data_IF_765328536797
#
_entry.id   IF_765328536797
#
_cell.length_a   1.000
_cell.length_b   1.000
_cell.length_c   1.000
_cell.angle_alpha   90.00
_cell.angle_beta   90.00
_cell.angle_gamma   90.00
#
_symmetry.space_group_name_H-M   'P 1'
#
loop_
_entity.id
_entity.type
_entity.pdbx_description
1 polymer ?
#
# COMPACT_ATOMS: atom_id res chain seq x y z
N UNK A 1 6.73 -15.38 11.74
CA UNK A 1 7.04 -14.34 10.68
C UNK A 1 5.84 -13.59 10.80
N UNK A 2 5.56 -12.45 11.57
CA UNK A 2 4.49 -11.47 11.26
C UNK A 2 4.13 -11.15 10.32
N UNK A 3 2.56 -10.86 10.32
CA UNK A 3 1.86 -10.61 9.47
C UNK A 3 2.69 -9.14 8.55
N UNK A 4 3.06 -8.53 9.19
CA UNK A 4 3.85 -7.08 9.04
C UNK A 4 4.97 -7.33 8.19
N UNK A 5 5.76 -8.89 8.60
CA UNK A 5 6.95 -8.71 8.08
C UNK A 5 7.12 -9.57 7.07
N UNK A 6 5.88 -10.26 6.31
CA UNK A 6 5.61 -10.94 5.43
C UNK A 6 5.12 -9.45 4.12
N UNK A 7 4.13 -8.46 5.18
CA UNK A 7 3.61 -7.77 4.13
C UNK A 7 4.86 -6.71 3.49
N UNK A 8 6.15 -6.57 4.10
CA UNK A 8 7.46 -5.89 4.00
C UNK A 8 8.52 -6.94 3.27
N UNK A 9 8.29 -7.81 3.30
CA UNK A 9 8.93 -9.10 2.08
C UNK A 9 8.74 -8.52 0.61
N UNK A 10 7.48 -8.55 0.61
CA UNK A 10 6.75 -8.43 -0.54
C UNK A 10 6.98 -6.86 -1.03
N UNK A 11 6.55 -5.98 -0.34
CA UNK A 11 6.82 -4.63 -0.82
C UNK A 11 8.02 -4.26 -1.29
N UNK A 12 9.22 -5.00 -0.79
CA UNK A 12 10.43 -4.88 -0.81
C UNK A 12 10.88 -5.76 -2.35
N UNK A 13 10.36 -6.69 -2.64
CA UNK A 13 10.30 -7.66 -3.79
C UNK A 13 9.90 -6.90 -4.60
N UNK A 14 8.27 -6.25 -4.41
CA UNK A 14 7.57 -5.16 -5.64
C UNK A 14 8.74 -4.23 -5.93
N UNK A 15 9.28 -3.59 -5.46
CA UNK A 15 10.17 -2.47 -5.80
C UNK A 15 11.67 -2.94 -6.50
N UNK A 16 11.97 -4.02 -6.09
CA UNK A 16 13.36 -4.64 -7.02
C UNK A 16 12.61 -4.99 -8.57
N UNK A 17 11.70 -5.43 -8.62
CA UNK A 17 11.13 -6.14 -9.83
C UNK A 17 10.71 -4.55 -10.51
N UNK A 18 10.33 -3.68 -9.90
CA UNK A 18 9.64 -2.12 -10.67
C UNK A 18 11.05 -1.74 -11.18
N UNK A 19 12.22 -1.76 -9.98
CA UNK A 19 13.57 -0.93 -10.62
C UNK A 19 13.92 -1.64 -11.55
N UNK A 20 14.14 -3.32 -11.58
CA UNK A 20 14.66 -4.04 -12.70
C UNK A 20 13.88 -3.65 -13.99
N UNK A 21 12.62 -3.53 -13.84
CA UNK A 21 11.94 -3.14 -14.91
C UNK A 21 12.00 -1.75 -15.92
N UNK A 22 12.19 -0.74 -14.97
CA UNK A 22 11.82 0.47 -15.20
C UNK A 22 13.54 1.23 -15.69
N UNK A 23 14.70 0.56 -14.99
CA UNK A 23 16.03 0.80 -14.90
C UNK A 23 16.44 2.08 -14.15
N UNK A 24 15.52 2.52 -13.55
CA UNK A 24 16.10 4.03 -12.46
C UNK A 24 15.29 3.73 -11.26
N UNK A 25 15.54 4.69 -10.43
CA UNK A 25 15.60 4.36 -8.80
C UNK A 25 14.10 4.92 -8.32
N UNK A 26 12.86 4.61 -8.06
CA UNK A 26 11.61 5.10 -7.69
C UNK A 26 11.86 6.04 -6.21
N UNK A 27 11.44 6.89 -6.49
CA UNK A 27 11.58 7.79 -5.26
C UNK A 27 10.00 8.02 -4.47
N UNK A 28 8.85 8.46 -5.30
CA UNK A 28 8.07 8.23 -4.86
C UNK A 28 6.58 7.32 -5.15
N UNK A 29 6.04 6.75 -4.63
CA UNK A 29 4.70 5.56 -4.50
C UNK A 29 3.68 5.93 -4.13
N UNK A 30 2.62 5.69 -4.49
CA UNK A 30 1.23 5.58 -3.71
C UNK A 30 0.57 4.04 -3.27
N UNK A 31 0.67 3.67 -2.66
CA UNK A 31 0.27 2.29 -2.04
C UNK A 31 -1.49 2.38 -1.40
N UNK A 32 -2.07 1.41 -1.94
CA UNK A 32 -3.63 1.62 -1.48
C UNK A 32 -3.64 0.37 -0.49
N UNK A 33 -4.53 0.43 0.31
CA UNK A 33 -4.79 0.07 1.30
C UNK A 33 -6.18 -0.55 1.08
N UNK A 34 -6.00 -1.50 1.81
CA UNK A 34 -8.02 -2.17 1.74
C UNK A 34 -8.22 -1.73 2.46
N UNK A 35 -9.53 -1.20 2.82
CA UNK A 35 -10.56 -1.01 3.96
C UNK A 35 -10.73 -1.38 5.35
N UNK A 36 -10.71 -3.00 4.78
CA UNK A 36 -10.79 -4.01 6.05
C UNK A 36 -9.46 -4.23 6.96
N UNK A 37 -8.45 -2.89 6.57
CA UNK A 37 -6.91 -3.45 7.13
C UNK A 37 -6.97 -2.63 8.60
N UNK A 38 -6.63 -3.30 9.24
CA UNK A 38 -6.37 -3.08 11.15
C UNK A 38 -5.04 -1.71 10.81
N UNK A 39 -5.74 -1.40 12.04
CA UNK A 39 -3.86 -0.10 12.38
C UNK A 39 -2.69 -0.52 12.42
N UNK A 40 -2.63 -1.94 12.14
CA UNK A 40 -1.17 -2.55 12.31
C UNK A 40 -0.87 -3.04 10.81
N UNK A 41 -1.91 -3.58 9.86
CA UNK A 41 -1.56 -3.39 8.83
C UNK A 41 -1.42 -2.34 8.00
N UNK A 42 -1.87 -1.16 7.98
CA UNK A 42 -1.45 0.41 7.90
C UNK A 42 -0.39 1.03 8.43
N UNK A 43 -0.19 0.62 9.55
CA UNK A 43 0.99 0.98 10.31
C UNK A 43 2.66 0.60 9.40
N UNK A 44 2.45 -1.30 8.83
CA UNK A 44 3.26 -1.75 8.54
C UNK A 44 3.67 -1.12 7.03
N UNK A 45 2.38 -0.69 6.49
CA UNK A 45 2.81 -0.24 4.87
C UNK A 45 3.17 1.14 5.12
N UNK A 46 3.29 2.21 6.06
CA UNK A 46 4.14 2.97 6.56
C UNK A 46 5.16 2.44 6.98
N UNK A 47 5.51 2.10 7.94
CA UNK A 47 7.03 1.48 8.04
C UNK A 47 7.90 1.19 7.03
N UNK A 48 7.05 0.13 5.83
CA UNK A 48 7.89 -0.07 4.34
C UNK A 48 8.48 1.84 3.85
N UNK A 49 7.59 2.64 3.99
CA UNK A 49 7.94 4.00 3.29
C UNK A 49 9.53 3.61 4.39
N UNK A 50 9.95 4.61 4.82
CA UNK A 50 11.05 3.99 5.80
C UNK A 50 12.41 3.06 5.72
N UNK A 51 11.62 1.78 5.13
CA UNK A 51 12.39 0.59 4.92
C UNK A 51 12.74 1.06 3.40
N UNK A 52 11.57 0.69 2.85
CA UNK A 52 12.19 0.53 1.24
C UNK A 52 12.63 2.24 0.59
N UNK A 53 12.82 3.29 1.08
CA UNK A 53 13.32 4.50 0.93
C UNK A 53 12.44 5.14 -0.34
N UNK A 54 11.37 5.37 -0.35
CA UNK A 54 10.76 5.26 -1.54
C UNK A 54 9.66 6.57 -0.23
N UNK A 55 9.29 7.55 -1.06
CA UNK A 55 8.07 8.24 -0.41
C UNK A 55 6.69 8.08 -0.58
N UNK A 56 5.65 7.49 -0.08
CA UNK A 56 5.03 6.75 0.14
C UNK A 56 3.63 8.53 0.52
N UNK A 57 3.40 8.91 -0.66
CA UNK A 57 2.90 10.14 -0.43
C UNK A 57 1.13 10.12 -0.15
N UNK A 58 0.64 8.99 -0.10
CA UNK A 58 -0.68 8.34 0.51
C UNK A 58 -1.22 6.63 0.51
N UNK A 59 -1.17 6.50 1.80
CA UNK A 59 -2.09 5.34 1.81
C UNK A 59 -3.52 5.86 1.92
N UNK A 60 -4.19 5.21 0.77
CA UNK A 60 -4.79 5.66 0.46
C UNK A 60 -6.29 4.42 1.22
N UNK A 61 -7.31 4.69 1.35
CA UNK A 61 -8.17 4.40 2.01
C UNK A 61 -9.00 3.47 0.82
N UNK A 62 -9.26 2.31 0.12
CA UNK A 62 -9.84 1.50 -0.93
C UNK A 62 -11.82 1.93 -0.64
N UNK A 63 -11.91 2.96 0.90
CA UNK A 63 -13.19 3.05 1.09
C UNK A 63 -13.48 4.73 1.83
N UNK A 64 -13.39 5.36 0.70
CA UNK A 64 -14.25 6.97 0.85
C UNK A 64 -15.56 7.19 -0.32
N UNK A 65 -15.54 5.90 -1.27
CA UNK A 65 -16.70 5.60 -2.03
C UNK A 65 -17.67 4.69 -1.28
N UNK A 66 -18.34 5.06 -0.57
CA UNK A 66 -19.57 4.02 0.59
C UNK A 66 -21.03 4.95 -0.10
N UNK A 67 -20.87 5.60 -1.29
CA UNK A 67 -21.90 6.76 -1.44
C UNK A 67 -22.20 6.05 -2.46
N UNK A 68 -21.93 4.80 -3.38
CA UNK A 68 -22.57 4.68 -5.31
C UNK A 68 -22.95 3.47 -5.04
N UNK A 69 -23.14 2.92 -3.94
CA UNK A 69 -24.50 1.92 -4.18
C UNK A 69 -25.51 2.11 -3.21
N UNK A 70 -26.60 3.15 -3.27
CA UNK A 70 -27.79 2.90 -2.91
C UNK A 70 -28.22 1.30 -2.98
N UNK A 71 -28.67 0.54 -2.41
CA UNK A 71 -29.07 -0.60 -2.76
C UNK A 71 -30.63 -0.61 -3.24
N UNK A 72 -31.54 -0.38 -4.39
CA UNK A 72 -32.88 -0.71 -4.34
C UNK A 72 -33.25 0.70 -4.05
N UNK A 73 -33.63 1.39 -5.00
CA UNK A 73 -34.73 1.95 -4.55
C UNK A 73 -35.66 1.85 -5.98
N UNK A 74 -36.76 0.99 -5.68
CA UNK A 74 -37.86 0.38 -6.14
C UNK A 74 -38.62 1.69 -6.40
#
# INVERSE_FOLDING_TARGET
>A
FSPQEILLMVLLKMKETTKSYLGYNISDTIITVPAYCDNSQRQATKDADTISGMNILRVSDAAQNQAAMSPYKM
#
